data_IF_759773057889
#
_entry.id   IF_759773057889
#
_cell.length_a   1.000
_cell.length_b   1.000
_cell.length_c   1.000
_cell.angle_alpha   90.00
_cell.angle_beta   90.00
_cell.angle_gamma   90.00
#
_symmetry.space_group_name_H-M   'P 1'
#
loop_
_entity.id
_entity.type
_entity.pdbx_description
1 polymer ?
#
# COMPACT_ATOMS: atom_id res chain seq x y z
N UNK A 1 -36.53 -45.48 5.29
CA UNK A 1 -35.64 -44.46 5.36
C UNK A 1 -33.97 -45.14 6.65
N UNK A 2 -33.35 -44.86 6.42
CA UNK A 2 -31.85 -45.91 7.18
C UNK A 2 -32.05 -44.58 8.25
N UNK A 3 -31.98 -44.45 9.76
CA UNK A 3 -31.59 -43.57 10.94
C UNK A 3 -30.42 -43.41 10.51
N UNK A 4 -30.23 -42.15 11.39
CA UNK A 4 -28.67 -41.34 11.65
C UNK A 4 -27.46 -42.51 12.45
N UNK A 5 -27.72 -43.28 13.00
CA UNK A 5 -27.53 -44.55 13.71
C UNK A 5 -26.92 -44.92 12.28
N UNK A 6 -27.62 -45.83 11.63
CA UNK A 6 -27.16 -46.72 10.89
C UNK A 6 -26.45 -46.43 9.21
N UNK A 7 -26.63 -45.04 9.43
CA UNK A 7 -26.19 -43.86 8.38
C UNK A 7 -24.54 -43.99 8.99
N UNK A 8 -24.36 -43.67 10.20
CA UNK A 8 -22.76 -43.47 10.62
C UNK A 8 -22.28 -45.26 10.89
N UNK A 9 -22.94 -46.12 11.17
CA UNK A 9 -22.62 -47.63 11.20
C UNK A 9 -21.89 -47.80 9.79
N UNK A 10 -22.52 -47.78 8.88
CA UNK A 10 -22.93 -47.84 7.40
C UNK A 10 -21.11 -47.00 7.08
N UNK A 11 -21.14 -46.17 7.11
CA UNK A 11 -20.07 -44.91 6.98
C UNK A 11 -18.71 -45.98 7.57
N UNK A 12 -18.92 -45.71 8.69
CA UNK A 12 -17.51 -46.83 9.23
C UNK A 12 -17.12 -48.15 9.21
N UNK A 13 -17.93 -49.14 8.63
CA UNK A 13 -17.68 -50.26 7.86
C UNK A 13 -17.46 -49.74 6.22
N UNK A 14 -18.00 -48.70 5.96
CA UNK A 14 -17.46 -48.29 4.39
C UNK A 14 -15.97 -48.05 4.60
N UNK A 15 -15.94 -47.05 5.48
CA UNK A 15 -14.52 -46.93 5.52
C UNK A 15 -13.68 -47.73 6.29
N UNK A 16 -13.39 -48.39 7.19
CA UNK A 16 -13.32 -49.78 7.73
C UNK A 16 -12.99 -51.07 6.31
N UNK A 17 -13.69 -50.86 5.25
CA UNK A 17 -13.69 -52.00 4.35
C UNK A 17 -12.66 -51.47 3.48
N UNK A 18 -12.84 -50.19 2.73
CA UNK A 18 -11.74 -49.11 2.54
C UNK A 18 -10.37 -49.34 2.90
N UNK A 19 -9.88 -49.21 3.93
CA UNK A 19 -8.75 -49.08 4.61
C UNK A 19 -8.18 -50.64 4.89
N UNK A 20 -9.41 -51.55 4.85
CA UNK A 20 -8.68 -52.77 5.13
C UNK A 20 -9.10 -54.13 4.33
N UNK A 21 -9.43 -53.73 3.39
CA UNK A 21 -9.85 -54.61 2.05
C UNK A 21 -8.38 -55.00 1.41
N UNK A 22 -8.11 -56.22 1.81
CA UNK A 22 -7.14 -57.00 1.50
C UNK A 22 -7.65 -58.19 0.41
N UNK A 23 -8.25 -58.02 -0.86
CA UNK A 23 -8.51 -59.59 -1.77
C UNK A 23 -7.72 -60.78 -1.68
N UNK A 24 -6.30 -60.75 -1.29
CA UNK A 24 -5.17 -61.66 -1.18
C UNK A 24 -5.16 -62.36 -0.28
N UNK A 25 -5.43 -61.68 1.32
CA UNK A 25 -5.87 -62.32 1.98
C UNK A 25 -6.95 -62.94 2.67
N UNK A 26 -7.84 -62.29 2.26
CA UNK A 26 -9.47 -63.00 1.82
C UNK A 26 -9.42 -64.09 1.33
N UNK A 27 -8.85 -64.32 0.15
CA UNK A 27 -8.22 -65.30 -0.67
C UNK A 27 -7.77 -66.47 0.10
N UNK A 28 -6.57 -66.51 0.68
CA UNK A 28 -6.21 -67.42 2.23
C UNK A 28 -6.69 -67.92 2.83
N UNK A 29 -7.53 -66.64 3.76
CA UNK A 29 -8.69 -67.52 4.61
C UNK A 29 -9.59 -67.90 4.08
N UNK A 30 -9.76 -68.16 3.13
CA UNK A 30 -11.33 -68.59 2.39
C UNK A 30 -10.08 -70.10 2.18
N UNK A 31 -9.44 -70.24 1.46
CA UNK A 31 -9.05 -71.51 1.34
C UNK A 31 -8.36 -72.36 2.73
N UNK A 32 -8.01 -71.22 3.43
CA UNK A 32 -7.77 -72.40 4.78
C UNK A 32 -9.13 -72.85 5.37
N UNK A 33 -10.44 -71.99 5.41
CA UNK A 33 -11.70 -72.66 5.47
C UNK A 33 -12.04 -74.19 4.87
N UNK A 34 -12.00 -73.75 3.70
CA UNK A 34 -12.37 -74.58 3.09
C UNK A 34 -11.40 -76.43 3.40
N UNK A 35 -10.39 -75.86 3.38
CA UNK A 35 -9.48 -77.21 3.91
C UNK A 35 -9.85 -77.78 5.30
N UNK A 36 -10.66 -76.56 6.31
CA UNK A 36 -10.84 -77.34 7.39
C UNK A 36 -12.19 -77.51 7.36
N UNK A 37 -13.13 -77.61 6.31
CA UNK A 37 -14.84 -77.58 6.27
C UNK A 37 -14.32 -79.28 5.62
N UNK A 38 -13.05 -79.53 4.90
CA UNK A 38 -12.88 -81.06 3.88
C UNK A 38 -12.31 -81.80 5.38
N UNK A 39 -11.58 -81.12 5.92
CA UNK A 39 -10.97 -81.98 6.90
C UNK A 39 -11.82 -82.75 7.94
N UNK A 40 -13.16 -81.63 8.54
CA UNK A 40 -14.13 -82.14 9.26
C UNK A 40 -14.70 -82.98 8.82
N UNK A 41 -14.74 -83.32 7.46
CA UNK A 41 -15.79 -84.03 6.59
C UNK A 41 -14.95 -85.17 6.27
N UNK A 42 -14.33 -85.00 6.40
CA UNK A 42 -13.54 -86.57 6.27
C UNK A 42 -13.40 -87.16 7.53
N UNK A 43 -12.89 -86.20 8.57
CA UNK A 43 -13.38 -86.91 9.71
C UNK A 43 -14.27 -87.56 10.33
N UNK A 44 -15.70 -86.84 9.94
CA UNK A 44 -17.21 -86.71 10.45
C UNK A 44 -16.96 -88.76 9.29
N UNK A 45 -16.54 -88.62 8.24
CA UNK A 45 -17.02 -89.63 7.43
C UNK A 45 -15.97 -90.95 7.89
N UNK A 46 -15.09 -90.70 8.93
CA UNK A 46 -14.21 -91.75 9.27
C UNK A 46 -14.64 -92.20 10.32
N UNK A 47 -15.02 -91.51 11.31
CA UNK A 47 -15.97 -91.38 12.69
C UNK A 47 -17.12 -92.64 12.18
N UNK A 48 -18.19 -92.16 11.17
CA UNK A 48 -19.18 -92.60 11.38
C UNK A 48 -19.23 -94.34 10.30
N UNK A 49 -18.18 -94.62 9.87
CA UNK A 49 -18.16 -96.08 9.29
C UNK A 49 -17.54 -96.96 10.15
N UNK A 50 -17.96 -97.52 10.69
CA UNK A 50 -17.68 -98.62 12.10
C UNK A 50 -17.27 -99.85 11.06
N UNK A 51 -17.34 -100.28 9.46
CA UNK A 51 -16.49 -101.29 8.72
C UNK A 51 -15.25 -100.63 8.25
N UNK A 52 -14.30 -101.55 9.17
CA UNK A 52 -12.56 -101.05 8.50
C UNK A 52 -12.09 -100.98 7.30
N UNK A 53 -13.06 -102.11 6.79
CA UNK A 53 -12.93 -101.72 4.89
C UNK A 53 -13.56 -100.83 4.22
N UNK A 54 -14.30 -100.11 4.99
CA UNK A 54 -15.04 -98.81 4.60
C UNK A 54 -13.63 -97.39 4.60
N UNK A 55 -13.29 -97.68 5.61
CA UNK A 55 -12.14 -96.20 6.20
C UNK A 55 -10.96 -96.55 5.05
N UNK A 56 -10.63 -97.51 4.13
CA UNK A 56 -9.95 -97.00 3.21
C UNK A 56 -10.32 -96.51 1.96
N UNK A 57 -11.32 -96.07 1.62
CA UNK A 57 -12.00 -95.68 0.28
C UNK A 57 -12.28 -94.59 0.82
N UNK A 58 -11.14 -93.89 0.57
CA UNK A 58 -11.66 -91.82 0.65
C UNK A 58 -12.57 -91.50 -0.38
N UNK A 59 -13.87 -91.31 -0.76
CA UNK A 59 -14.66 -91.21 -2.03
C UNK A 59 -13.50 -90.49 -3.10
N UNK A 60 -13.56 -90.83 -3.87
CA UNK A 60 -13.25 -90.59 -5.09
C UNK A 60 -13.08 -88.81 -5.43
N UNK A 61 -14.36 -88.26 -5.46
CA UNK A 61 -14.67 -87.07 -5.11
C UNK A 61 -13.70 -86.10 -4.04
N UNK A 62 -13.49 -86.97 -2.77
CA UNK A 62 -12.47 -86.55 -1.90
C UNK A 62 -11.74 -85.96 -1.71
N UNK A 63 -10.68 -87.43 -2.97
CA UNK A 63 -9.52 -87.08 -3.71
C UNK A 63 -9.12 -86.14 -4.64
N UNK A 64 -10.05 -86.07 -5.29
CA UNK A 64 -10.37 -85.00 -6.46
C UNK A 64 -10.27 -83.22 -5.76
N UNK A 65 -11.27 -83.29 -4.46
CA UNK A 65 -11.12 -82.20 -3.80
C UNK A 65 -9.51 -81.56 -3.12
N UNK A 66 -8.82 -82.80 -2.43
CA UNK A 66 -7.72 -82.76 -2.43
C UNK A 66 -7.08 -82.19 -3.17
N UNK A 67 -6.82 -82.54 -4.45
CA UNK A 67 -5.79 -81.92 -5.24
C UNK A 67 -6.30 -80.88 -5.97
N UNK A 68 -7.82 -80.80 -5.87
CA UNK A 68 -8.15 -79.01 -6.40
C UNK A 68 -7.48 -77.94 -5.25
N UNK A 69 -7.80 -78.45 -3.87
CA UNK A 69 -7.46 -77.50 -2.78
C UNK A 69 -6.03 -77.47 -3.00
N UNK A 70 -5.12 -78.13 -3.58
CA UNK A 70 -3.85 -78.47 -3.35
C UNK A 70 -3.46 -77.40 -4.54
N UNK A 71 -3.41 -77.75 -5.70
CA UNK A 71 -3.29 -76.82 -6.67
C UNK A 71 -3.72 -75.06 -6.22
N UNK A 72 -4.53 -75.03 -5.68
CA UNK A 72 -5.33 -73.31 -5.13
C UNK A 72 -4.35 -73.09 -4.30
N UNK A 73 -3.52 -74.38 -3.05
CA UNK A 73 -2.76 -73.47 -2.34
C UNK A 73 -1.57 -72.89 -2.55
N UNK A 74 -0.59 -73.73 -3.79
CA UNK A 74 -0.03 -73.66 -4.26
C UNK A 74 0.47 -72.19 -5.07
N UNK A 75 -0.90 -71.84 -6.04
CA UNK A 75 -1.26 -70.77 -6.21
C UNK A 75 -1.57 -69.41 -5.36
N UNK A 76 -2.64 -69.98 -3.99
CA UNK A 76 -2.19 -68.69 -3.14
C UNK A 76 -1.25 -68.42 -1.99
N UNK A 77 -0.55 -69.39 -1.93
CA UNK A 77 1.33 -69.37 -1.51
C UNK A 77 2.14 -68.61 -2.42
N UNK A 78 1.88 -68.53 -4.00
CA UNK A 78 2.31 -67.74 -4.46
C UNK A 78 1.94 -66.47 -4.89
N UNK A 79 1.08 -66.01 -4.60
CA UNK A 79 0.91 -64.49 -4.84
C UNK A 79 0.70 -63.87 -3.34
N UNK A 80 0.45 -64.60 -2.36
CA UNK A 80 0.52 -64.36 -1.15
C UNK A 80 2.19 -63.85 -0.68
N UNK A 81 3.11 -64.64 -1.49
CA UNK A 81 4.30 -64.06 -1.22
C UNK A 81 4.73 -62.52 -1.66
N UNK A 82 4.19 -62.87 -3.09
CA UNK A 82 4.50 -60.99 -3.70
C UNK A 82 3.89 -60.66 -3.21
N UNK A 83 2.75 -60.68 -2.42
CA UNK A 83 2.10 -59.18 -2.05
C UNK A 83 2.66 -59.33 -0.98
N UNK A 84 3.11 -59.80 0.29
CA UNK A 84 4.11 -59.40 0.98
C UNK A 84 5.34 -58.96 0.88
N UNK A 85 6.14 -59.23 -0.33
CA UNK A 85 7.28 -58.64 -1.21
C UNK A 85 6.88 -57.20 -1.38
N UNK A 86 5.82 -57.38 -2.09
CA UNK A 86 4.90 -55.69 -2.70
C UNK A 86 5.00 -54.87 -1.33
N UNK A 87 4.15 -55.17 -0.43
CA UNK A 87 4.00 -54.59 0.82
C UNK A 87 5.76 -54.00 1.87
N UNK A 88 6.28 -55.07 1.95
CA UNK A 88 7.73 -54.57 2.36
C UNK A 88 8.32 -53.08 1.21
N UNK A 89 8.02 -54.09 -0.27
CA UNK A 89 8.64 -52.65 -1.24
C UNK A 89 8.08 -51.52 -0.76
N UNK A 90 6.60 -51.08 -0.74
CA UNK A 90 5.66 -50.24 -0.23
C UNK A 90 6.07 -49.64 0.78
N UNK A 91 6.48 -50.02 2.43
CA UNK A 91 6.91 -50.04 3.42
C UNK A 91 8.52 -49.33 3.23
N UNK A 92 9.08 -49.72 2.30
CA UNK A 92 10.64 -49.67 2.25
C UNK A 92 10.09 -48.02 1.13
N UNK A 93 9.56 -47.89 0.57
CA UNK A 93 9.47 -46.66 -0.44
C UNK A 93 9.07 -45.54 0.45
N UNK A 94 7.93 -45.75 1.36
CA UNK A 94 7.33 -45.04 2.21
C UNK A 94 8.54 -44.29 3.05
N UNK A 95 8.92 -45.37 3.69
CA UNK A 95 10.38 -45.08 4.66
C UNK A 95 11.71 -43.98 3.99
N UNK A 96 11.21 -44.58 2.71
CA UNK A 96 13.28 -43.56 2.03
C UNK A 96 12.23 -42.55 1.23
N UNK A 97 10.81 -42.26 1.00
CA UNK A 97 10.02 -41.30 -0.03
C UNK A 97 9.28 -40.89 0.98
N UNK A 98 9.73 -39.82 1.86
CA UNK A 98 8.80 -39.09 2.68
C UNK A 98 7.83 -38.09 1.26
N UNK A 99 6.64 -37.99 1.25
CA UNK A 99 6.20 -37.35 -0.11
C UNK A 99 6.79 -36.02 -0.10
N UNK A 100 7.76 -35.18 -1.80
CA UNK A 100 8.34 -34.41 -1.92
C UNK A 100 7.29 -32.94 -1.74
N UNK A 101 6.00 -33.32 -2.04
CA UNK A 101 4.84 -33.48 -2.13
C UNK A 101 4.63 -32.65 -0.49
N UNK A 102 4.79 -32.96 0.46
CA UNK A 102 4.66 -32.65 2.26
C UNK A 102 5.86 -31.47 2.08
N UNK A 103 7.30 -31.68 1.66
CA UNK A 103 7.90 -30.73 1.32
C UNK A 103 7.71 -29.34 0.65
N UNK A 104 7.17 -29.63 -0.63
CA UNK A 104 6.36 -28.71 -1.51
C UNK A 104 4.99 -27.85 -0.77
N UNK A 105 4.00 -28.54 -0.25
CA UNK A 105 3.09 -28.03 0.87
C UNK A 105 3.87 -27.07 1.76
N UNK A 106 4.95 -27.36 2.56
CA UNK A 106 5.26 -26.78 3.44
C UNK A 106 5.87 -25.50 2.69
N UNK A 107 6.85 -25.18 2.17
CA UNK A 107 7.33 -24.38 1.01
C UNK A 107 5.88 -23.40 1.16
N UNK A 108 5.28 -23.98 0.38
CA UNK A 108 3.62 -23.02 -0.38
C UNK A 108 3.53 -22.03 1.01
N UNK A 109 2.98 -23.18 1.76
CA UNK A 109 1.94 -22.49 3.40
C UNK A 109 3.39 -21.57 3.58
N UNK A 110 4.86 -21.40 3.80
CA UNK A 110 5.77 -20.82 4.32
C UNK A 110 5.69 -19.39 3.19
N UNK A 111 5.64 -19.65 2.14
CA UNK A 111 5.33 -18.51 1.32
C UNK A 111 3.98 -17.76 1.47
N UNK A 112 2.49 -18.51 1.30
CA UNK A 112 1.23 -18.32 2.27
C UNK A 112 1.90 -16.82 3.24
N UNK A 113 2.51 -17.47 4.21
CA UNK A 113 2.47 -16.71 5.69
C UNK A 113 2.76 -15.51 5.15
N UNK A 114 4.36 -15.71 4.98
CA UNK A 114 5.21 -14.58 4.56
C UNK A 114 4.60 -13.33 3.56
N UNK A 115 3.64 -13.88 2.45
CA UNK A 115 2.74 -12.60 1.57
C UNK A 115 1.74 -12.28 2.94
N UNK A 116 1.01 -13.01 3.43
CA UNK A 116 -0.10 -13.04 4.52
C UNK A 116 0.82 -11.69 5.20
N UNK A 117 1.95 -11.72 6.10
CA UNK A 117 2.30 -10.64 7.11
C UNK A 117 2.63 -9.64 5.99
N UNK A 118 3.25 -9.52 5.16
CA UNK A 118 3.39 -8.16 3.99
C UNK A 118 2.20 -7.54 4.04
N UNK A 119 0.78 -8.32 3.60
CA UNK A 119 -0.63 -7.55 3.32
C UNK A 119 -0.47 -7.04 4.72
N UNK A 120 -0.07 -7.64 5.55
CA UNK A 120 -0.70 -6.93 7.20
C UNK A 120 0.06 -5.86 7.46
N UNK A 121 1.19 -5.73 7.25
CA UNK A 121 1.85 -4.60 6.95
C UNK A 121 1.18 -3.39 6.02
N UNK A 122 1.12 -4.02 5.22
CA UNK A 122 0.40 -2.77 4.07
C UNK A 122 -1.00 -2.36 4.66
N UNK A 123 -1.72 -3.07 5.35
CA UNK A 123 -2.76 -3.05 5.76
C UNK A 123 -2.53 -1.75 7.09
N UNK A 124 -1.62 -2.20 7.75
CA UNK A 124 -1.44 -1.42 8.97
C UNK A 124 -1.14 -0.26 8.43
N UNK A 125 -0.19 0.26 7.65
CA UNK A 125 0.49 0.79 6.99
C UNK A 125 -0.60 2.23 6.58
N UNK A 126 -1.47 1.63 5.22
CA UNK A 126 -2.91 2.17 4.89
C UNK A 126 -3.65 2.45 6.42
N UNK A 127 -3.17 1.88 7.34
CA UNK A 127 -4.41 2.34 8.33
C UNK A 127 -4.19 3.39 9.30
N UNK A 128 -2.33 3.75 9.57
CA UNK A 128 -2.00 4.27 10.23
C UNK A 128 -1.16 5.59 10.12
N UNK A 129 -1.21 5.54 8.52
CA UNK A 129 -0.78 6.46 7.76
C UNK A 129 -1.30 6.89 6.62
N UNK A 130 -2.09 6.40 6.26
CA UNK A 130 -2.94 6.57 4.58
C UNK A 130 -4.11 7.23 4.93
N UNK A 131 -4.68 6.64 5.65
CA UNK A 131 -6.23 6.79 6.27
C UNK A 131 -6.35 7.98 6.74
N UNK A 132 -5.35 8.54 7.71
CA UNK A 132 -5.11 9.56 8.43
C UNK A 132 -4.95 10.68 8.03
N UNK A 133 -4.04 10.76 6.62
CA UNK A 133 -4.02 12.02 5.70
C UNK A 133 -4.71 11.86 4.90
N UNK A 134 -5.63 11.01 4.46
CA UNK A 134 -6.91 11.43 3.70
C UNK A 134 -8.36 12.24 4.38
N UNK A 135 -8.00 11.73 5.65
CA UNK A 135 -8.70 12.33 6.58
C UNK A 135 -8.54 14.00 6.95
N UNK A 136 -7.07 14.15 6.53
CA UNK A 136 -6.50 15.29 7.19
C UNK A 136 -6.96 16.29 5.64
N UNK A 137 -6.62 15.67 4.51
CA UNK A 137 -6.97 15.96 3.56
C UNK A 137 -8.40 16.16 3.28
N UNK A 138 -9.41 15.20 3.66
CA UNK A 138 -10.92 15.60 3.61
C UNK A 138 -11.31 16.48 4.15
N UNK A 139 -10.36 16.54 5.63
CA UNK A 139 -11.23 18.20 6.90
C UNK A 139 -10.32 19.08 6.02
N UNK A 140 -9.17 19.14 5.24
CA UNK A 140 -8.56 20.42 4.26
C UNK A 140 -9.14 21.03 3.45
N UNK A 141 -9.70 20.07 2.27
CA UNK A 141 -11.13 20.76 1.81
C UNK A 141 -12.15 20.38 1.89
N UNK A 142 -12.47 19.93 2.96
CA UNK A 142 -14.12 20.71 4.06
C UNK A 142 -13.57 21.85 3.89
N UNK A 143 -12.98 22.15 5.01
CA UNK A 143 -12.73 23.63 5.85
C UNK A 143 -12.40 24.50 4.72
N UNK A 144 -12.13 24.10 3.11
CA UNK A 144 -11.34 25.33 2.42
C UNK A 144 -12.74 24.95 1.02
N UNK A 145 -13.79 24.14 1.02
CA UNK A 145 -15.09 24.49 0.69
C UNK A 145 -16.05 25.33 1.46
N UNK A 146 -15.50 24.89 2.61
CA UNK A 146 -17.12 25.88 3.47
C UNK A 146 -16.44 27.41 3.60
N UNK A 147 -14.65 27.39 3.53
CA UNK A 147 -14.38 28.61 3.18
C UNK A 147 -15.05 29.60 1.81
N UNK A 148 -14.77 28.30 0.56
CA UNK A 148 -15.23 29.18 -0.67
C UNK A 148 -16.66 29.24 -0.61
N UNK A 149 -17.50 28.69 -0.11
CA UNK A 149 -18.64 29.08 0.18
C UNK A 149 -19.37 29.88 1.12
N UNK A 150 -18.40 30.45 2.07
CA UNK A 150 -18.41 31.67 2.90
C UNK A 150 -17.25 32.88 2.42
N UNK A 151 -16.96 32.69 1.44
CA UNK A 151 -16.62 33.36 0.62
C UNK A 151 -17.25 34.47 -0.58
N UNK A 152 -18.47 34.55 -0.54
CA UNK A 152 -18.84 35.71 -0.43
C UNK A 152 -18.27 36.54 0.93
N UNK A 153 -17.01 36.81 0.70
CA UNK A 153 -15.72 37.51 1.59
C UNK A 153 -16.48 38.37 2.74
N UNK A 154 -16.48 37.50 3.48
CA UNK A 154 -16.02 38.60 4.67
C UNK A 154 -14.53 39.38 4.97
N UNK A 155 -14.55 40.13 4.46
CA UNK A 155 -13.56 40.65 4.66
C UNK A 155 -13.08 41.38 6.34
N UNK A 156 -12.11 40.67 6.51
CA UNK A 156 -11.05 40.76 8.06
C UNK A 156 -10.31 41.59 7.74
N UNK A 157 -11.45 42.71 8.86
CA UNK A 157 -10.80 44.12 9.03
C UNK A 157 -10.29 43.92 10.85
N UNK A 158 -8.90 44.99 10.48
CA UNK A 158 -8.19 45.36 11.86
C UNK A 158 -9.27 44.81 13.71
N UNK A 159 -10.64 45.58 13.19
CA UNK A 159 -11.31 45.41 14.09
C UNK A 159 -11.79 43.62 14.72
N UNK A 160 -11.89 42.79 14.21
CA UNK A 160 -12.07 41.43 14.59
C UNK A 160 -10.80 41.02 15.47
N UNK A 161 -9.66 41.14 15.06
CA UNK A 161 -8.32 41.01 15.75
C UNK A 161 -8.42 41.52 17.77
N UNK A 162 -8.96 42.97 17.43
CA UNK A 162 -9.54 43.10 18.81
C UNK A 162 -10.03 42.97 19.54
N UNK A 163 -11.50 42.08 18.93
CA UNK A 163 -12.17 41.47 19.67
C UNK A 163 -11.60 40.16 20.27
N UNK A 164 -10.17 39.50 19.70
CA UNK A 164 -9.71 38.57 19.97
C UNK A 164 -8.99 38.54 21.46
N UNK A 165 -8.70 39.86 21.61
CA UNK A 165 -7.49 39.73 22.43
C UNK A 165 -8.79 40.16 23.98
N UNK A 166 -9.92 40.08 23.66
CA UNK A 166 -11.20 40.52 24.94
C UNK A 166 -11.30 39.10 25.53
N UNK A 167 -11.40 38.82 26.39
CA UNK A 167 -11.47 37.90 27.71
C UNK A 167 -13.07 36.92 26.73
N UNK A 168 -11.61 35.89 26.01
CA UNK A 168 -12.75 34.38 25.83
C UNK A 168 -11.78 33.28 26.38
N UNK A 169 -12.84 32.59 27.40
CA UNK A 169 -12.50 31.62 27.60
C UNK A 169 -11.56 30.13 27.14
N UNK A 170 -10.45 29.66 27.71
CA UNK A 170 -9.66 28.76 26.66
C UNK A 170 -10.01 27.60 26.06
N UNK A 171 -11.31 27.46 26.70
CA UNK A 171 -12.43 26.13 25.93
C UNK A 171 -12.73 26.96 24.08
N UNK A 172 -12.88 28.28 23.92
CA UNK A 172 -13.46 28.37 22.70
C UNK A 172 -11.76 28.78 21.84
N UNK A 173 -10.80 28.99 22.42
CA UNK A 173 -9.20 29.18 22.14
C UNK A 173 -8.92 27.42 21.37
N UNK A 174 -9.06 26.04 21.68
CA UNK A 174 -8.53 25.19 21.09
C UNK A 174 -9.54 24.39 20.00
N UNK A 175 -10.94 25.22 19.77
CA UNK A 175 -11.70 24.87 18.85
C UNK A 175 -11.82 25.88 17.27
N UNK A 176 -10.98 27.05 17.45
CA UNK A 176 -11.04 27.70 16.59
C UNK A 176 -9.48 28.12 15.63
N UNK A 177 -8.26 27.59 16.81
CA UNK A 177 -7.30 27.69 16.43
C UNK A 177 -6.30 26.61 16.04
N UNK A 178 -6.23 26.44 14.58
CA UNK A 178 -4.66 25.41 14.40
C UNK A 178 -4.64 25.90 12.64
N UNK A 179 -5.17 26.45 12.12
CA UNK A 179 -5.27 26.82 10.39
C UNK A 179 -4.18 28.07 10.15
N UNK A 180 -4.23 29.00 10.69
CA UNK A 180 -2.87 30.00 10.49
C UNK A 180 -3.00 30.83 11.95
N UNK A 181 -1.59 30.97 12.71
CA UNK A 181 -1.23 32.04 13.82
C UNK A 181 -1.30 33.50 12.96
N UNK A 182 -2.56 34.07 12.89
CA UNK A 182 -2.31 35.42 12.42
C UNK A 182 -1.52 36.63 12.97
N UNK A 183 -1.24 35.93 14.58
CA UNK A 183 -0.57 36.83 15.60
C UNK A 183 1.22 37.11 14.84
N UNK A 184 1.47 35.77 13.82
CA UNK A 184 2.47 35.66 13.39
C UNK A 184 2.80 36.94 12.39
N UNK A 185 1.92 37.59 11.89
CA UNK A 185 1.43 39.02 10.89
C UNK A 185 1.49 39.98 11.66
N UNK A 186 2.01 40.25 12.63
CA UNK A 186 1.52 41.14 13.45
C UNK A 186 3.09 42.11 13.77
N UNK A 187 3.65 42.93 13.40
CA UNK A 187 5.26 43.17 13.10
C UNK A 187 5.04 44.61 14.08
N UNK A 188 5.93 44.83 15.00
CA UNK A 188 6.61 45.63 15.77
C UNK A 188 7.01 46.86 14.22
N UNK A 189 6.69 47.85 14.54
CA UNK A 189 7.48 48.98 13.65
C UNK A 189 9.00 49.14 13.52
N UNK A 190 9.34 49.41 14.60
CA UNK A 190 10.60 49.39 15.19
C UNK A 190 11.54 47.91 14.48
N UNK A 191 11.06 46.78 14.74
CA UNK A 191 12.11 45.74 14.39
C UNK A 191 11.76 45.44 12.42
N UNK A 192 10.42 46.07 11.89
CA UNK A 192 10.74 45.86 10.95
C UNK A 192 11.53 47.03 10.24
N UNK A 193 11.66 48.10 11.04
CA UNK A 193 12.46 48.99 10.40
C UNK A 193 13.87 48.66 10.73
N UNK A 194 14.19 48.23 11.25
CA UNK A 194 15.64 47.80 11.70
C UNK A 194 16.16 46.23 10.77
N UNK A 195 15.49 45.73 10.42
CA UNK A 195 15.61 44.38 9.17
C UNK A 195 15.70 45.64 7.92
N UNK A 196 14.65 45.88 7.62
CA UNK A 196 14.51 47.03 5.69
C UNK A 196 15.71 47.85 6.22
N UNK A 197 16.19 48.22 7.30
CA UNK A 197 17.75 48.78 7.52
C UNK A 197 18.93 48.20 6.98
N UNK A 198 18.85 46.97 7.43
CA UNK A 198 19.98 46.17 7.26
C UNK A 198 20.11 45.89 5.80
N UNK A 199 18.60 45.37 5.34
CA UNK A 199 18.22 45.01 3.96
C UNK A 199 18.38 46.47 3.12
N UNK A 200 18.35 47.33 3.24
CA UNK A 200 18.78 48.48 2.38
C UNK A 200 20.19 49.44 2.83
N UNK A 201 20.58 49.05 4.09
CA UNK A 201 22.29 49.50 3.81
C UNK A 201 23.29 49.12 2.57
N UNK A 202 22.86 47.88 2.27
CA UNK A 202 23.20 47.10 1.01
C UNK A 202 23.03 48.37 -0.36
N UNK A 203 21.86 48.57 -0.02
CA UNK A 203 21.47 49.56 -1.83
C UNK A 203 21.36 50.96 -1.65
N UNK A 204 22.02 51.42 -0.43
CA UNK A 204 22.26 52.80 -0.37
C UNK A 204 20.78 53.76 -0.28
N UNK A 205 19.33 53.38 -0.33
CA UNK A 205 18.36 54.04 0.43
C UNK A 205 17.91 54.27 1.43
N UNK A 206 18.13 55.82 2.47
CA UNK A 206 18.17 55.41 3.69
C UNK A 206 15.95 56.33 4.09
N UNK A 207 16.06 56.86 2.94
CA UNK A 207 14.90 58.03 3.10
C UNK A 207 13.60 57.78 3.54
N UNK A 208 12.77 56.69 2.71
CA UNK A 208 11.18 56.01 2.33
C UNK A 208 10.92 54.50 3.39
N UNK A 209 11.35 54.34 4.16
CA UNK A 209 11.05 53.01 4.53
C UNK A 209 10.33 53.71 5.90
N UNK A 210 9.72 54.83 6.08
CA UNK A 210 8.74 54.83 6.75
C UNK A 210 7.22 55.05 6.30
N UNK A 211 7.18 55.55 4.53
CA UNK A 211 6.76 56.09 3.58
C UNK A 211 6.28 54.44 2.96
N UNK A 212 7.05 53.44 2.67
CA UNK A 212 6.46 51.85 2.72
C UNK A 212 6.02 51.00 4.06
N UNK A 213 6.40 51.66 5.21
CA UNK A 213 5.57 50.72 6.21
C UNK A 213 3.94 51.32 6.45
N UNK A 214 3.78 52.97 5.85
CA UNK A 214 2.52 53.54 5.57
C UNK A 214 2.03 53.17 4.47
N UNK A 215 2.43 52.62 3.05
CA UNK A 215 2.18 52.02 2.27
C UNK A 215 0.99 51.43 2.26
N UNK A 216 -0.37 51.48 2.43
CA UNK A 216 -1.57 50.48 2.82
C UNK A 216 -1.94 49.54 1.75
N UNK A 217 -1.14 49.60 0.65
CA UNK A 217 -0.86 48.06 -0.05
C UNK A 217 -0.50 46.77 0.10
N UNK A 218 0.38 46.75 1.54
CA UNK A 218 0.79 45.48 1.66
C UNK A 218 1.05 45.63 3.12
N UNK A 219 0.91 46.53 4.40
CA UNK A 219 0.59 46.78 5.24
C UNK A 219 -0.48 47.32 5.74
N UNK A 220 -1.28 46.76 7.21
CA UNK A 220 -2.66 47.60 7.65
C UNK A 220 -1.74 47.94 9.03
N UNK A 221 -2.22 49.46 9.69
CA UNK A 221 -1.95 49.70 10.78
C UNK A 221 -2.74 48.92 11.96
N UNK A 222 -2.02 48.75 12.71
CA UNK A 222 -3.00 47.59 13.45
C UNK A 222 -3.18 48.36 14.92
N UNK A 223 -2.18 49.16 15.17
CA UNK A 223 -1.55 49.90 16.42
C UNK A 223 -0.75 51.06 16.20
N UNK A 224 -0.51 52.00 16.94
CA UNK A 224 0.05 53.58 16.62
C UNK A 224 1.50 52.09 16.25
N UNK A 225 2.34 51.78 17.30
CA UNK A 225 3.48 50.85 16.87
C UNK A 225 3.63 49.66 16.14
N UNK A 226 2.09 48.99 15.74
CA UNK A 226 2.51 47.67 15.36
C UNK A 226 2.20 47.88 14.10
N UNK A 227 1.93 46.62 12.49
CA UNK A 227 1.49 47.07 11.46
C UNK A 227 1.20 45.64 11.29
N UNK A 228 0.05 45.13 10.29
CA UNK A 228 -0.33 44.06 9.95
C UNK A 228 0.32 44.06 8.57
N UNK A 229 0.52 42.56 8.24
CA UNK A 229 0.49 42.23 7.26
C UNK A 229 -0.24 41.11 6.21
N UNK A 230 -0.23 41.94 4.98
CA UNK A 230 -1.68 41.75 4.17
C UNK A 230 -1.49 40.26 3.23
N UNK A 231 -1.85 39.34 3.56
CA UNK A 231 -1.51 37.81 2.97
C UNK A 231 -2.00 37.72 1.12
N UNK A 232 -3.18 38.77 1.62
CA UNK A 232 -4.86 38.36 0.17
C UNK A 232 -3.51 38.88 -1.13
N UNK A 233 -2.68 39.47 -1.33
CA UNK A 233 -1.86 39.93 -2.07
C UNK A 233 -0.50 39.26 -2.77
N UNK A 234 -0.18 39.08 -2.05
CA UNK A 234 1.18 37.97 -2.01
C UNK A 234 0.77 36.62 -3.47
N UNK A 235 1.42 37.08 -4.75
CA UNK A 235 0.90 36.35 -5.64
C UNK A 235 0.91 34.97 -5.72
N UNK A 236 0.34 33.93 -5.35
CA UNK A 236 -0.16 33.05 -5.12
C UNK A 236 -0.92 32.63 -5.76
N UNK A 237 -1.45 32.44 -7.04
CA UNK A 237 -1.77 31.60 -7.65
C UNK A 237 -2.81 30.60 -7.19
N UNK A 238 -4.18 30.04 -6.71
CA UNK A 238 -4.73 29.28 -6.49
C UNK A 238 -4.64 28.27 -7.35
N UNK A 239 -3.81 27.23 -7.12
CA UNK A 239 -4.43 25.90 -7.71
C UNK A 239 -4.90 24.43 -7.26
N UNK A 240 -6.11 24.90 -7.69
CA UNK A 240 -7.42 24.11 -7.22
C UNK A 240 -7.15 22.51 -7.68
N UNK A 241 -7.59 21.45 -7.29
CA UNK A 241 -7.36 20.50 -7.62
C UNK A 241 -8.50 19.74 -8.75
N UNK A 242 -8.89 20.75 -9.08
CA UNK A 242 -10.20 20.49 -10.02
C UNK A 242 -9.62 20.40 -11.42
N UNK A 243 -8.08 21.16 -11.70
CA UNK A 243 -7.91 21.25 -12.69
C UNK A 243 -7.74 19.92 -13.80
N UNK A 244 -8.05 19.62 -15.18
CA UNK A 244 -7.66 18.83 -15.92
C UNK A 244 -6.47 18.98 -16.29
N UNK A 245 -5.65 17.74 -16.60
CA UNK A 245 -4.46 17.80 -17.36
C UNK A 245 -4.05 19.18 -18.88
N UNK A 246 -5.63 19.48 -19.46
CA UNK A 246 -5.33 20.33 -20.80
C UNK A 246 -5.32 21.32 -19.93
N UNK A 247 -6.06 21.76 -18.49
CA UNK A 247 -5.68 22.83 -18.58
C UNK A 247 -4.73 23.72 -17.36
N UNK A 248 -3.79 22.43 -17.52
CA UNK A 248 -2.59 22.67 -16.87
C UNK A 248 -1.96 23.09 -18.13
N UNK A 249 -1.91 22.48 -19.07
CA UNK A 249 -1.34 22.61 -20.61
C UNK A 249 -1.26 24.24 -21.37
N UNK A 250 -2.61 24.54 -21.36
CA UNK A 250 -3.12 25.56 -21.28
C UNK A 250 -2.31 27.12 -20.21
N UNK A 251 -2.02 26.48 -19.05
CA UNK A 251 -1.63 27.34 -18.22
C UNK A 251 -0.69 27.67 -18.47
N UNK A 252 0.38 26.43 -18.70
CA UNK A 252 1.71 26.47 -19.14
C UNK A 252 1.84 27.12 -20.37
N UNK A 253 1.43 26.53 -21.23
CA UNK A 253 1.33 28.02 -22.78
C UNK A 253 1.00 29.48 -21.94
N UNK A 254 0.08 30.07 -21.47
CA UNK A 254 0.03 31.30 -21.46
C UNK A 254 0.62 31.76 -20.35
N UNK A 255 1.43 31.50 -19.26
CA UNK A 255 2.62 31.38 -18.48
C UNK A 255 3.95 31.84 -19.47
N UNK A 256 4.13 30.32 -20.56
CA UNK A 256 5.20 31.07 -21.13
C UNK A 256 5.32 32.33 -21.97
N UNK A 257 4.29 32.19 -22.70
CA UNK A 257 3.82 33.50 -23.27
C UNK A 257 3.57 34.67 -22.36
N UNK A 258 3.61 35.02 -21.35
CA UNK A 258 4.02 36.37 -20.43
C UNK A 258 4.90 35.81 -20.26
N UNK A 259 6.05 34.78 -20.41
CA UNK A 259 7.42 35.43 -19.73
C UNK A 259 8.33 35.69 -21.07
N UNK A 260 7.63 35.25 -22.20
CA UNK A 260 7.81 35.80 -23.54
C UNK A 260 7.57 37.19 -23.77
N UNK A 261 6.85 37.64 -23.46
CA UNK A 261 6.27 38.89 -23.37
C UNK A 261 7.18 39.72 -22.36
N UNK A 262 7.43 39.50 -21.31
CA UNK A 262 8.63 40.04 -20.21
C UNK A 262 9.29 39.97 -21.07
N UNK A 263 10.23 39.47 -21.25
CA UNK A 263 11.58 39.22 -21.96
C UNK A 263 12.00 39.91 -23.06
N UNK A 264 10.61 40.42 -24.00
CA UNK A 264 10.55 41.09 -25.10
C UNK A 264 10.38 42.42 -24.68
N UNK A 265 10.02 42.77 -23.31
CA UNK A 265 10.12 44.14 -22.53
C UNK A 265 11.21 44.63 -22.12
N UNK A 266 11.76 43.54 -21.17
CA UNK A 266 12.83 43.40 -21.11
C UNK A 266 14.34 43.50 -22.24
N UNK A 267 14.43 43.16 -23.18
CA UNK A 267 15.22 43.13 -24.45
C UNK A 267 14.62 44.84 -24.58
N UNK A 268 13.51 45.36 -25.15
CA UNK A 268 12.83 46.70 -25.47
C UNK A 268 13.41 47.58 -24.59
N UNK A 269 13.30 47.10 -23.21
CA UNK A 269 13.93 48.47 -21.76
C UNK A 269 15.61 48.22 -22.00
N UNK A 270 16.33 47.34 -22.18
CA UNK A 270 17.49 47.21 -22.48
C UNK A 270 18.16 47.96 -23.41
N UNK A 271 17.44 47.96 -24.98
CA UNK A 271 17.90 48.39 -26.38
C UNK A 271 17.23 50.17 -25.73
N UNK A 272 15.97 50.63 -25.15
CA UNK A 272 15.93 51.92 -24.84
C UNK A 272 16.81 52.49 -23.66
N UNK A 273 17.48 51.67 -22.65
CA UNK A 273 18.62 51.88 -21.44
C UNK A 273 20.12 52.26 -22.67
N UNK A 274 20.45 51.35 -23.71
CA UNK A 274 21.65 51.15 -24.70
C UNK A 274 21.63 52.40 -25.26
N UNK A 275 20.15 52.48 -25.98
CA UNK A 275 20.28 54.03 -26.12
C UNK A 275 20.28 55.43 -25.63
N UNK A 276 20.11 55.38 -24.46
CA UNK A 276 20.05 56.54 -24.16
C UNK A 276 21.60 57.22 -23.42
N UNK A 277 22.19 55.38 -22.95
CA UNK A 277 23.47 55.41 -22.58
C UNK A 277 23.94 56.08 -23.41
N UNK A 278 23.91 55.66 -25.33
CA UNK A 278 24.66 56.07 -26.72
C UNK A 278 24.26 57.49 -26.52
N UNK A 279 23.00 58.14 -26.03
CA UNK A 279 23.09 59.83 -26.50
C UNK A 279 23.65 60.43 -24.64
N UNK A 280 23.70 59.70 -23.41
CA UNK A 280 24.12 60.14 -22.44
C UNK A 280 25.98 60.32 -23.05
N UNK A 281 26.71 59.42 -23.59
CA UNK A 281 27.94 59.91 -24.17
C UNK A 281 28.13 60.41 -25.07
N UNK A 282 27.21 60.46 -26.10
CA UNK A 282 27.21 62.05 -27.32
C UNK A 282 27.02 63.23 -26.10
N UNK A 283 26.37 63.36 -25.42
CA UNK A 283 26.10 64.63 -24.53
C UNK A 283 27.34 64.80 -23.97
N UNK A 284 27.84 63.59 -22.86
CA UNK A 284 29.33 64.02 -22.69
C UNK A 284 30.51 64.02 -23.40
N UNK A 285 30.17 63.92 -24.60
CA UNK A 285 31.60 64.40 -25.62
C UNK A 285 31.05 65.59 -26.32
N UNK A 286 30.04 66.38 -26.30
CA UNK A 286 29.52 67.84 -26.44
C UNK A 286 29.58 68.40 -25.35
N UNK A 287 29.07 68.17 -24.20
CA UNK A 287 29.76 68.72 -22.75
C UNK A 287 31.64 68.78 -22.52
N UNK A 288 32.09 67.94 -22.93
CA UNK A 288 33.66 67.95 -22.73
C UNK A 288 34.30 68.76 -24.14
N UNK A 289 33.71 68.71 -25.24
CA UNK A 289 33.81 69.90 -26.66
C UNK A 289 33.59 70.99 -26.13
N UNK A 290 32.45 71.37 -25.19
CA UNK A 290 32.06 72.74 -25.03
C UNK A 290 32.89 73.09 -23.62
N UNK A 291 32.97 72.15 -23.16
CA UNK A 291 34.18 72.71 -21.96
C UNK A 291 35.84 73.42 -22.35
N UNK A 292 36.15 72.59 -23.72
CA UNK A 292 37.02 73.18 -24.64
C UNK A 292 37.12 74.66 -24.97
N UNK A 293 36.36 74.98 -25.61
CA UNK A 293 35.54 76.30 -26.11
C UNK A 293 35.38 77.57 -24.75
N UNK A 294 35.05 77.07 -23.93
CA UNK A 294 34.65 78.45 -22.41
C UNK A 294 35.67 78.18 -21.91
N UNK A 295 37.11 77.55 -22.03
CA UNK A 295 38.16 77.29 -21.21
C UNK A 295 39.40 78.11 -21.79
N UNK A 296 39.17 78.32 -22.95
CA UNK A 296 40.27 79.24 -24.18
C UNK A 296 39.79 80.62 -23.62
N UNK A 297 39.28 81.24 -22.62
CA UNK A 297 39.24 82.59 -23.20
C UNK A 297 38.99 83.44 -21.45
N UNK A 298 39.44 82.46 -20.39
CA UNK A 298 39.77 82.93 -19.30
C UNK A 298 40.80 82.62 -18.80
N UNK A 299 42.20 82.96 -19.64
CA UNK A 299 43.49 82.52 -18.87
C UNK A 299 44.06 83.61 -20.29
N UNK A 300 44.29 85.29 -20.18
CA UNK A 300 44.94 86.05 -20.56
C UNK A 300 44.34 87.59 -20.27
#
# INVERSE_FOLDING_TARGET
MATPRQLIFIDNIAKNHVKYYDPTFSSYLKLRQDLFKLYTSIAKQIEGTEDESAKSNVSHMTRFRIHQLEVELHKVELTYKTHIDELLNLLRIEKNMKPDIVTGIKQELEQIIAQNEELQKKISKIKTVEKPLLDRITKLVGSFNDNIEKSTARLIHSTLLKSLDGERSEEKKEKDSLQIDYRSLVFSKDDLRQQIRHVLNDAGEHGHIDEFLRNNKIFDEYDESKVFYKLFRSTLFDISNTKTLDEYDDMIAKTVEQIQTLKNEGESTKQSWSKNAEKMLKIKAIVNEGNEEDIEMAED
#
